data_IF_734144002147
#
_entry.id   IF_734144002147
#
_cell.length_a   1.000
_cell.length_b   1.000
_cell.length_c   1.000
_cell.angle_alpha   90.00
_cell.angle_beta   90.00
_cell.angle_gamma   90.00
#
_symmetry.space_group_name_H-M   'P 1'
#
loop_
_entity.id
_entity.type
_entity.pdbx_description
1 polymer ?
#
# COMPACT_ATOMS: atom_id res chain seq x y z
N UNK A 1 4.15 -11.04 -12.17
CA UNK A 1 3.25 -10.04 -13.07
C UNK A 1 2.96 -8.84 -12.83
N UNK A 2 3.06 -7.63 -13.45
CA UNK A 2 2.85 -6.41 -13.22
C UNK A 2 1.46 -5.92 -14.45
N UNK A 3 0.40 -5.43 -13.30
CA UNK A 3 -0.41 -5.04 -14.18
C UNK A 3 -0.72 -3.49 -14.35
N UNK A 4 -0.79 -3.08 -15.48
CA UNK A 4 -0.43 -1.53 -15.91
C UNK A 4 -2.08 -1.27 -15.97
N UNK A 5 -2.44 0.12 -15.37
CA UNK A 5 -3.47 0.87 -15.55
C UNK A 5 -3.28 1.95 -14.80
N UNK A 6 -4.45 3.04 -14.51
CA UNK A 6 -4.86 3.92 -13.71
C UNK A 6 -4.86 4.34 -12.67
N UNK A 7 -4.28 4.55 -11.72
CA UNK A 7 -4.93 4.83 -10.11
C UNK A 7 -5.50 5.63 -10.09
N UNK A 8 -6.62 6.02 -8.94
CA UNK A 8 -7.03 7.68 -7.91
C UNK A 8 -7.11 7.08 -6.93
N UNK A 9 -7.36 8.10 -6.28
CA UNK A 9 -7.39 8.26 -4.79
C UNK A 9 -8.62 8.82 -4.15
N UNK A 10 -9.23 7.72 -2.53
CA UNK A 10 -10.49 7.82 -2.44
C UNK A 10 -10.27 9.76 -1.77
N UNK A 11 -11.35 10.27 -1.93
CA UNK A 11 -11.10 11.47 -1.43
C UNK A 11 -11.83 11.78 0.39
N UNK A 12 -12.07 12.84 0.76
CA UNK A 12 -11.84 12.99 2.33
C UNK A 12 -13.17 12.18 2.57
N UNK A 13 -14.44 12.69 1.65
CA UNK A 13 -15.92 12.60 1.91
C UNK A 13 -16.17 10.56 2.32
N UNK A 14 -15.18 9.86 2.34
CA UNK A 14 -15.24 8.27 1.97
C UNK A 14 -14.39 7.90 3.68
N UNK A 15 -13.75 8.75 4.38
CA UNK A 15 -12.87 8.54 5.49
C UNK A 15 -13.99 8.16 6.18
N UNK A 16 -14.09 7.10 7.51
CA UNK A 16 -15.33 6.28 8.06
C UNK A 16 -16.02 5.69 7.74
N UNK A 17 -16.82 5.29 6.11
CA UNK A 17 -17.23 4.87 5.97
C UNK A 17 -17.30 3.34 5.85
N UNK A 18 -18.07 2.57 5.67
CA UNK A 18 -17.67 0.94 5.47
C UNK A 18 -16.66 0.80 4.09
N UNK A 19 -16.30 -0.52 4.32
CA UNK A 19 -15.71 -1.06 3.71
C UNK A 19 -16.11 -2.67 3.39
N UNK A 20 -15.54 -3.34 1.96
CA UNK A 20 -15.82 -4.57 2.05
C UNK A 20 -14.82 -5.38 2.96
N UNK A 21 -13.97 -4.82 3.37
CA UNK A 21 -13.78 -5.81 4.42
C UNK A 21 -14.29 -6.00 5.66
N UNK A 22 -15.01 -5.16 6.02
CA UNK A 22 -15.70 -5.11 7.37
C UNK A 22 -15.18 -3.98 8.35
N UNK A 23 -14.07 -3.65 8.32
CA UNK A 23 -13.74 -2.48 8.52
C UNK A 23 -13.87 -0.91 8.02
N UNK A 24 -14.14 0.45 8.71
CA UNK A 24 -14.49 1.77 8.04
C UNK A 24 -13.48 2.21 7.90
N UNK A 25 -13.06 2.52 6.47
CA UNK A 25 -12.20 3.25 5.55
C UNK A 25 -11.38 4.49 6.62
N UNK A 26 -9.96 4.21 7.14
CA UNK A 26 -9.04 5.16 7.24
C UNK A 26 -8.21 5.92 6.50
N UNK A 27 -8.80 7.22 6.30
CA UNK A 27 -7.57 7.80 4.87
C UNK A 27 -6.13 7.95 5.78
N UNK A 28 -5.54 7.58 6.79
CA UNK A 28 -4.52 7.52 6.80
C UNK A 28 -3.50 6.28 7.31
N UNK A 29 -4.42 5.20 6.92
CA UNK A 29 -3.90 3.90 6.96
C UNK A 29 -3.45 3.62 5.28
N UNK A 30 -2.73 2.68 5.09
CA UNK A 30 -1.95 2.02 3.54
C UNK A 30 -2.82 1.51 2.93
N UNK A 31 -4.20 1.37 2.35
CA UNK A 31 -4.62 0.25 1.88
C UNK A 31 -5.70 0.84 0.75
N UNK A 32 -6.09 0.15 -0.02
CA UNK A 32 -6.62 0.20 -1.52
C UNK A 32 -7.86 -0.62 -1.51
N UNK A 33 -8.60 0.13 -2.82
CA UNK A 33 -9.81 -1.02 -3.98
C UNK A 33 -8.99 -1.33 -4.77
N UNK A 34 -9.78 -2.82 -5.20
CA UNK A 34 -9.70 -3.60 -6.10
C UNK A 34 -10.43 -4.24 -6.50
N UNK A 35 -11.00 -4.15 -7.91
CA UNK A 35 -12.29 -4.73 -8.23
C UNK A 35 -12.56 -6.22 -8.00
N UNK A 36 -11.44 -7.38 -7.96
CA UNK A 36 -11.32 -8.54 -7.77
C UNK A 36 -10.25 -9.12 -7.17
N UNK A 37 -9.20 -8.35 -6.65
CA UNK A 37 -8.21 -9.15 -5.32
C UNK A 37 -8.57 -9.36 -4.64
N UNK A 38 -8.63 -10.43 -3.70
CA UNK A 38 -8.86 -10.89 -2.60
C UNK A 38 -8.57 -9.95 -1.32
N UNK A 39 -9.78 -9.57 -0.88
CA UNK A 39 -9.57 -8.54 0.35
C UNK A 39 -8.46 -8.83 1.15
N UNK A 40 -7.55 -8.49 1.59
CA UNK A 40 -6.60 -8.98 2.19
C UNK A 40 -4.61 -8.44 1.45
N UNK A 41 -5.08 -8.47 0.54
CA UNK A 41 -3.81 -8.71 -0.77
C UNK A 41 -2.99 -7.50 -0.20
N UNK A 42 -1.84 -7.97 -0.08
CA UNK A 42 -0.99 -7.03 -0.49
C UNK A 42 -0.47 -6.68 -1.60
N UNK A 43 -0.77 -5.55 -2.20
CA UNK A 43 0.09 -5.05 -3.53
C UNK A 43 1.41 -3.86 -3.61
N UNK A 44 1.99 -4.20 -4.35
CA UNK A 44 2.90 -2.92 -4.84
C UNK A 44 2.72 -2.14 -5.72
N UNK A 45 2.37 -0.62 -5.24
CA UNK A 45 1.96 0.58 -6.54
C UNK A 45 2.63 1.33 -7.03
N UNK A 46 3.56 1.02 -8.48
CA UNK A 46 4.51 2.06 -8.30
C UNK A 46 4.03 3.01 -9.97
N UNK A 47 4.32 4.16 -9.11
CA UNK A 47 3.97 5.16 -10.46
C UNK A 47 4.90 5.06 -11.37
N UNK A 48 4.85 5.27 -12.45
CA UNK A 48 5.34 5.39 -13.82
C UNK A 48 5.93 6.37 -14.05
N UNK A 49 5.60 7.31 -13.64
CA UNK A 49 6.54 8.76 -14.39
C UNK A 49 7.59 8.99 -13.24
N UNK A 50 7.24 8.83 -11.88
CA UNK A 50 7.86 9.02 -11.27
C UNK A 50 8.98 8.04 -10.28
N UNK A 51 9.19 7.00 -10.69
CA UNK A 51 9.30 5.64 -9.82
C UNK A 51 9.08 5.90 -8.94
N UNK A 52 8.53 6.51 -7.46
CA UNK A 52 7.79 6.08 -5.94
C UNK A 52 6.96 4.83 -6.26
N UNK A 53 6.89 4.11 -5.03
CA UNK A 53 6.05 2.65 -4.78
C UNK A 53 5.50 2.83 -3.50
N UNK A 54 4.23 1.87 -3.29
CA UNK A 54 4.03 1.97 -1.80
C UNK A 54 3.13 0.84 -1.58
N UNK A 55 3.48 -0.03 -0.74
CA UNK A 55 2.57 -1.22 -0.44
C UNK A 55 1.35 -1.06 0.59
N UNK A 56 0.01 -1.10 -0.63
CA UNK A 56 -1.05 -1.30 0.44
C UNK A 56 -1.80 -3.04 0.15
N UNK A 57 -2.72 -2.49 1.38
CA UNK A 57 -3.92 -3.38 1.50
C UNK A 57 -4.83 -3.52 0.52
N UNK A 58 -5.31 -4.42 -0.78
CA UNK A 58 -6.65 -4.22 -0.40
C UNK A 58 -7.65 -4.38 0.73
N UNK A 59 -8.84 -3.37 1.05
CA UNK A 59 -9.83 -3.60 2.05
C UNK A 59 -10.91 -3.61 1.39
N UNK A 60 -11.00 -2.88 0.19
CA UNK A 60 -12.79 -2.62 -0.57
C UNK A 60 -12.88 -2.88 -1.74
N UNK A 61 -13.95 -3.02 -2.78
CA UNK A 61 -14.04 -2.85 -4.15
C UNK A 61 -14.18 -1.92 -4.93
N UNK A 62 -13.87 -1.99 -5.55
CA UNK A 62 -13.74 -0.38 -6.89
C UNK A 62 -12.07 -0.62 -7.23
N UNK A 63 -12.02 0.55 -8.17
CA UNK A 63 -12.86 1.56 -8.47
C UNK A 63 -13.90 0.85 -9.84
N UNK A 64 -14.89 1.77 -10.61
CA UNK A 64 -16.05 1.22 -11.03
C UNK A 64 -15.76 1.92 -12.16
N UNK A 65 -14.80 2.64 -12.16
CA UNK A 65 -14.36 3.95 -13.91
C UNK A 65 -13.44 3.38 -14.60
N UNK A 66 -14.23 3.36 -16.01
CA UNK A 66 -13.15 2.39 -16.93
C UNK A 66 -11.95 3.16 -17.23
N UNK A 67 -11.12 2.00 -17.08
CA UNK A 67 -9.49 2.50 -17.33
C UNK A 67 -9.24 2.74 -16.05
N UNK A 68 -9.63 2.69 -14.80
CA UNK A 68 -8.89 2.70 -13.42
C UNK A 68 -9.09 1.11 -12.85
N UNK A 69 -7.88 0.99 -12.03
CA UNK A 69 -7.77 0.09 -11.48
C UNK A 69 -7.48 -0.57 -10.16
N UNK A 70 -7.32 0.70 -9.33
CA UNK A 70 -7.22 0.72 -8.26
C UNK A 70 -7.15 2.20 -7.81
N UNK A 71 -8.12 1.92 -6.66
CA UNK A 71 -8.17 3.67 -6.20
C UNK A 71 -7.28 3.22 -4.25
N UNK A 72 -6.45 4.37 -4.50
CA UNK A 72 -5.52 4.39 -3.12
C UNK A 72 -5.88 5.16 -1.93
N UNK A 73 -6.02 4.75 -0.53
CA UNK A 73 -6.19 5.64 0.20
C UNK A 73 -4.96 6.88 0.47
N UNK A 74 -5.62 8.19 1.10
CA UNK A 74 -4.75 8.92 0.83
C UNK A 74 -3.47 9.01 1.27
N UNK A 75 -3.40 8.00 2.05
CA UNK A 75 -1.88 8.34 2.81
C UNK A 75 -1.06 7.47 2.02
N UNK A 76 -1.60 6.49 0.67
CA UNK A 76 -0.55 5.57 -0.06
C UNK A 76 -0.40 6.56 -1.01
N UNK A 77 -1.49 7.55 -1.61
CA UNK A 77 -1.59 8.81 -2.74
C UNK A 77 -0.35 9.78 -2.27
N UNK A 78 -0.30 10.14 -1.14
CA UNK A 78 0.35 11.05 -1.06
C UNK A 78 1.85 10.75 -0.93
N UNK A 79 1.94 9.51 -0.43
CA UNK A 79 3.45 8.58 -0.70
C UNK A 79 3.93 8.67 -2.15
N UNK A 80 3.20 8.71 -3.36
CA UNK A 80 3.86 8.27 -4.62
C UNK A 80 3.50 9.93 -5.12
N UNK A 81 2.97 10.42 -4.56
CA UNK A 81 2.24 12.54 -5.03
C UNK A 81 1.27 11.94 -5.78
N UNK A 82 0.57 11.49 -5.43
CA UNK A 82 -1.03 10.90 -6.52
C UNK A 82 -1.81 11.91 -6.22
N UNK A 83 -2.09 12.28 -4.70
CA UNK A 83 -2.69 13.13 -4.79
C UNK A 83 -2.87 14.87 -4.91
N UNK A 84 -1.76 14.93 -5.75
CA UNK A 84 -2.06 15.76 -6.07
C UNK A 84 -2.04 16.04 -7.92
N UNK A 85 -1.78 14.81 -8.24
CA UNK A 85 -2.39 14.69 -9.74
C UNK A 85 -3.84 14.18 -9.98
N UNK A 86 -4.09 13.79 -9.09
CA UNK A 86 -5.54 13.10 -9.10
C UNK A 86 -5.80 11.50 -9.64
N UNK A 87 -4.94 11.54 -10.82
CA UNK A 87 -5.40 10.26 -11.34
C UNK A 87 -3.55 10.09 -12.23
N UNK A 88 -3.00 8.86 -12.02
CA UNK A 88 -1.99 8.64 -12.42
C UNK A 88 -1.72 7.27 -13.13
N UNK A 89 -0.73 6.91 -14.20
CA UNK A 89 -0.43 5.28 -14.76
C UNK A 89 0.50 4.78 -13.77
N UNK A 90 -0.04 3.41 -13.31
CA UNK A 90 0.95 3.11 -12.04
C UNK A 90 0.93 1.55 -12.80
N UNK A 91 1.93 0.82 -12.24
CA UNK A 91 1.95 -0.69 -12.52
C UNK A 91 1.69 -1.10 -10.94
N UNK A 92 0.71 -2.22 -10.91
CA UNK A 92 0.92 -3.22 -9.64
C UNK A 92 1.29 -4.61 -9.87
N UNK A 93 1.09 -4.44 -8.76
CA UNK A 93 2.00 -6.30 -8.71
C UNK A 93 1.81 -6.92 -7.49
N UNK A 94 1.28 -8.10 -7.01
CA UNK A 94 0.68 -8.70 -5.68
C UNK A 94 2.05 -9.22 -5.39
N UNK A 95 1.96 -8.98 -3.91
CA UNK A 95 3.14 -9.30 -3.89
C UNK A 95 3.01 -10.49 -1.83
N UNK A 96 2.07 -10.00 -2.01
CA UNK A 96 1.29 -11.69 -0.37
C UNK A 96 0.07 -12.49 -0.98
N UNK A 97 -0.29 -13.44 -0.23
CA UNK A 97 -1.89 -13.53 -0.22
C UNK A 97 -2.75 -13.04 0.32
N UNK A 98 -3.69 -13.62 0.89
CA UNK A 98 -5.15 -13.06 1.65
C UNK A 98 -4.73 -12.83 2.74
N UNK A 99 -3.82 -12.62 3.32
CA UNK A 99 -3.73 -13.05 4.67
C UNK A 99 -2.31 -11.78 4.97
N UNK A 100 -1.93 -11.52 3.77
CA UNK A 100 -1.05 -10.32 3.97
C UNK A 100 0.23 -11.02 4.12
N UNK A 101 0.38 -12.68 3.89
CA UNK A 101 1.66 -13.21 3.72
C UNK A 101 2.71 -13.00 2.85
N UNK A 102 3.93 -12.65 2.87
CA UNK A 102 4.53 -12.55 1.44
C UNK A 102 4.28 -14.07 0.82
N UNK A 103 4.55 -13.67 -0.70
CA UNK A 103 4.16 -15.47 -1.57
C UNK A 103 5.50 -16.14 -1.18
N UNK A 104 6.36 -15.24 -1.19
CA UNK A 104 7.62 -15.52 -1.42
C UNK A 104 8.45 -16.41 0.38
N UNK A 105 8.24 -17.40 0.83
CA UNK A 105 9.34 -17.96 2.07
C UNK A 105 10.46 -17.08 2.41
N UNK A 106 11.08 -16.84 1.64
CA UNK A 106 12.80 -16.03 1.72
C UNK A 106 12.15 -14.63 2.25
N UNK A 107 11.00 -13.64 1.73
CA UNK A 107 11.21 -12.36 2.14
C UNK A 107 10.27 -12.13 3.20
N UNK A 108 10.04 -10.74 4.02
CA UNK A 108 9.53 -10.28 5.21
C UNK A 108 9.19 -9.38 5.02
N UNK A 109 8.02 -8.30 5.23
CA UNK A 109 7.95 -7.10 5.74
C UNK A 109 8.85 -6.54 6.27
N UNK A 110 9.28 -5.34 6.00
CA UNK A 110 10.36 -4.46 6.93
C UNK A 110 9.94 -3.30 7.35
N UNK A 111 10.07 -2.17 8.13
CA UNK A 111 9.75 -0.41 7.96
C UNK A 111 11.18 -0.17 7.96
N UNK A 112 11.07 0.39 6.37
CA UNK A 112 12.40 1.02 6.36
C UNK A 112 12.69 2.66 6.67
N UNK A 113 13.62 3.18 7.45
CA UNK A 113 13.75 4.50 7.84
C UNK A 113 14.47 5.45 6.85
N UNK A 114 14.71 6.22 7.70
CA UNK A 114 15.27 7.57 6.11
C UNK A 114 16.57 7.18 5.44
N UNK A 115 17.13 6.25 6.58
CA UNK A 115 18.20 5.98 5.73
C UNK A 115 19.16 5.23 5.41
N UNK A 116 18.39 4.04 4.31
CA UNK A 116 18.43 2.85 3.80
C UNK A 116 19.71 1.95 3.69
N UNK A 117 21.17 3.25 3.69
CA UNK A 117 22.64 2.89 3.53
C UNK A 117 22.74 2.11 4.78
N UNK A 118 22.49 2.68 5.96
CA UNK A 118 22.52 2.53 7.35
C UNK A 118 22.08 0.83 8.07
N UNK A 119 21.29 0.33 7.17
CA UNK A 119 20.54 -0.77 7.45
C UNK A 119 19.10 -0.30 8.14
N UNK A 120 18.67 0.51 8.26
CA UNK A 120 17.70 0.95 9.86
C UNK A 120 16.11 0.34 8.76
N UNK A 121 16.58 -1.21 9.17
CA UNK A 121 15.21 -1.64 8.45
C UNK A 121 14.44 -2.31 10.19
N UNK A 122 13.54 -2.39 10.60
CA UNK A 122 12.78 -2.76 11.30
C UNK A 122 12.04 -3.75 10.86
N UNK A 123 12.02 -5.23 11.81
CA UNK A 123 11.32 -6.15 10.94
C UNK A 123 12.49 -7.34 11.23
N UNK A 124 12.24 -8.53 10.74
CA UNK A 124 11.04 -9.14 9.81
C UNK A 124 9.82 -9.08 10.47
N UNK A 125 8.90 -8.72 9.47
CA UNK A 125 7.32 -8.80 9.98
C UNK A 125 6.74 -9.91 8.94
N UNK A 126 5.95 -10.81 9.68
CA UNK A 126 5.47 -12.27 8.97
C UNK A 126 4.31 -11.63 8.08
N UNK A 127 3.69 -10.54 8.45
CA UNK A 127 2.66 -9.81 7.57
C UNK A 127 2.55 -8.65 7.64
N UNK A 128 2.17 -8.19 6.15
CA UNK A 128 1.95 -6.57 6.13
C UNK A 128 1.13 -5.84 7.46
N UNK A 129 0.14 -6.71 8.15
CA UNK A 129 -0.42 -5.94 9.50
C UNK A 129 0.62 -5.60 10.41
N UNK A 130 1.10 -6.42 10.71
CA UNK A 130 2.30 -6.39 11.47
C UNK A 130 3.13 -5.08 11.58
N UNK A 131 3.67 -5.34 10.01
CA UNK A 131 4.67 -4.31 10.09
C UNK A 131 3.59 -2.72 9.44
N UNK A 132 2.53 -2.65 9.09
CA UNK A 132 1.80 -1.42 8.98
C UNK A 132 1.85 -1.20 10.50
N UNK A 133 1.23 -2.01 11.39
CA UNK A 133 1.28 -1.35 12.98
C UNK A 133 2.43 -0.11 13.33
N UNK A 134 3.54 -1.06 13.02
CA UNK A 134 4.94 -0.66 13.03
C UNK A 134 5.07 0.64 12.44
N UNK A 135 4.68 0.78 11.44
CA UNK A 135 4.27 1.77 10.74
C UNK A 135 3.86 3.23 10.82
N UNK A 136 2.50 3.10 11.09
CA UNK A 136 1.68 4.01 11.70
C UNK A 136 2.61 4.53 13.60
N UNK A 137 2.82 3.68 14.36
CA UNK A 137 3.44 3.64 15.43
C UNK A 137 4.69 4.83 15.23
N UNK A 138 5.64 4.77 14.04
CA UNK A 138 6.68 5.82 13.83
C UNK A 138 6.13 6.84 12.90
N UNK A 139 5.36 6.73 12.81
CA UNK A 139 4.93 8.02 11.36
C UNK A 139 4.96 9.17 11.67
N UNK A 140 4.94 9.89 13.03
CA UNK A 140 5.51 10.93 13.75
C UNK A 140 6.41 11.61 13.89
N UNK A 141 7.47 10.67 14.71
CA UNK A 141 8.74 10.95 14.23
C UNK A 141 9.56 10.33 13.41
N UNK A 142 9.39 9.92 12.26
CA UNK A 142 9.54 9.61 10.80
C UNK A 142 8.61 9.20 9.68
N UNK A 143 8.15 10.84 9.21
CA UNK A 143 7.04 10.29 8.36
C UNK A 143 7.62 10.33 7.12
N UNK A 144 9.54 9.91 6.66
CA UNK A 144 9.76 9.09 5.78
C UNK A 144 9.72 8.02 5.84
N UNK A 145 9.55 7.32 6.82
CA UNK A 145 9.14 5.67 6.95
C UNK A 145 8.00 5.17 6.08
N UNK A 146 8.72 3.74 5.65
CA UNK A 146 7.76 3.06 4.47
C UNK A 146 7.73 1.46 5.08
N UNK A 147 6.64 0.56 4.58
CA UNK A 147 6.99 0.14 4.71
C UNK A 147 7.87 -1.43 3.38
N UNK A 148 8.09 -1.71 3.31
CA UNK A 148 9.45 -2.31 1.93
C UNK A 148 9.10 -4.17 2.59
N UNK A 149 9.47 -5.15 1.08
CA UNK A 149 9.74 -5.99 0.98
C UNK A 149 11.38 -6.67 0.93
N UNK A 150 11.47 -7.67 1.63
CA UNK A 150 13.34 -7.85 1.46
C UNK A 150 13.35 -9.19 1.77
N UNK A 151 14.06 -10.05 1.82
CA UNK A 151 15.17 -11.06 1.89
C UNK A 151 14.69 -10.87 3.57
N UNK A 152 14.56 -12.07 4.23
CA UNK A 152 14.79 -12.37 5.71
C UNK A 152 16.25 -12.19 6.04
N UNK A 153 16.96 -11.92 7.08
CA UNK A 153 18.12 -11.60 7.27
C UNK A 153 18.16 -12.86 8.35
#
# INVERSE_FOLDING_TARGET
DIVRGKASWYGRDFDARPTASGLPYDMYTFTAAHRTLPIGTVVRVSDQYNGKSVMVCVTDRGPFVHGRIIDLSYAAANSIGLETKGVSDVGIEVVSDANGVPLSRDEAFYVQLENPADGDKIGPYDSFADAAAMHEAMLSAHPEARVVLDRKK
#
